data_IF_900897394315
#
_entry.id   IF_900897394315
#
_cell.length_a   1.000
_cell.length_b   1.000
_cell.length_c   1.000
_cell.angle_alpha   90.00
_cell.angle_beta   90.00
_cell.angle_gamma   90.00
#
_symmetry.space_group_name_H-M   'P 1'
#
loop_
_entity.id
_entity.type
_entity.pdbx_description
1 polymer ?
#
# COMPACT_ATOMS: atom_id res chain seq x y z
N UNK A 1 18.10 14.52 -7.24
CA UNK A 1 17.05 13.40 -7.50
C UNK A 1 16.13 13.87 -6.77
N UNK A 2 14.77 14.63 -8.13
CA UNK A 2 13.82 14.80 -6.96
C UNK A 2 12.67 13.96 -6.40
N UNK A 3 12.76 13.80 -4.53
CA UNK A 3 11.96 13.11 -4.18
C UNK A 3 10.49 13.48 -4.51
N UNK A 4 9.97 12.24 -5.03
CA UNK A 4 8.53 12.10 -4.98
C UNK A 4 7.51 11.77 -3.76
N UNK A 5 7.60 12.51 -2.79
CA UNK A 5 7.49 12.28 -1.36
C UNK A 5 5.68 13.08 -1.47
N UNK A 6 5.58 14.46 -2.45
CA UNK A 6 3.95 14.92 -2.45
C UNK A 6 3.16 14.04 -2.99
N UNK A 7 3.42 12.75 -3.55
CA UNK A 7 2.16 11.71 -4.37
C UNK A 7 2.22 10.43 -3.03
N UNK A 8 2.85 10.65 -2.05
CA UNK A 8 3.14 9.63 -0.61
C UNK A 8 1.62 9.99 0.32
N UNK A 9 1.07 9.04 0.43
CA UNK A 9 0.09 9.16 1.17
C UNK A 9 1.00 8.82 3.11
N UNK A 10 0.21 9.60 3.78
CA UNK A 10 0.70 9.25 5.45
C UNK A 10 1.31 7.48 5.41
N UNK A 11 2.35 7.28 6.11
CA UNK A 11 2.49 6.37 6.86
C UNK A 11 2.51 5.93 7.65
N UNK A 12 1.18 5.57 8.41
CA UNK A 12 1.27 4.70 9.58
C UNK A 12 1.83 3.77 9.94
N UNK A 13 1.99 3.92 11.23
CA UNK A 13 2.68 2.69 12.11
C UNK A 13 2.61 2.35 13.39
N UNK A 14 2.08 0.95 13.55
CA UNK A 14 2.21 0.80 15.01
C UNK A 14 3.31 0.84 16.04
N UNK A 15 3.74 1.44 16.91
CA UNK A 15 4.51 0.84 17.57
C UNK A 15 4.71 0.12 18.90
N UNK A 16 3.16 0.28 19.66
CA UNK A 16 3.12 -0.25 21.29
C UNK A 16 1.63 -0.68 20.97
N UNK A 17 0.91 -1.86 21.68
CA UNK A 17 -0.16 -1.87 22.16
C UNK A 17 -0.12 -2.56 23.78
N UNK A 18 -0.91 -1.95 24.60
CA UNK A 18 -1.00 -1.63 26.20
C UNK A 18 -1.97 -1.80 26.81
N UNK A 19 -2.99 -3.28 26.81
CA UNK A 19 -4.07 -3.27 26.84
C UNK A 19 -4.69 -2.98 26.09
N UNK A 20 -6.03 -2.31 25.74
CA UNK A 20 -6.86 -1.06 24.78
C UNK A 20 -6.07 -0.27 24.11
N UNK A 21 -5.15 0.37 24.65
CA UNK A 21 -4.18 1.42 24.16
C UNK A 21 -3.19 1.18 23.48
N UNK A 22 -3.40 1.41 22.02
CA UNK A 22 -2.81 1.46 20.95
C UNK A 22 -1.55 2.81 20.57
N UNK A 23 -0.50 2.44 20.56
CA UNK A 23 0.26 3.79 20.18
C UNK A 23 0.95 3.79 18.45
N UNK A 24 0.58 4.39 17.83
CA UNK A 24 0.38 5.00 16.80
C UNK A 24 1.81 6.41 16.13
N UNK A 25 1.95 5.83 15.07
CA UNK A 25 2.97 7.27 14.63
C UNK A 25 2.89 7.28 13.25
N UNK A 26 2.73 8.73 12.59
CA UNK A 26 2.30 8.81 11.42
C UNK A 26 3.36 9.85 10.56
N UNK A 27 4.19 9.89 9.79
CA UNK A 27 5.00 9.91 9.18
C UNK A 27 3.88 10.79 7.63
N UNK A 28 4.56 12.29 7.77
CA UNK A 28 3.39 13.10 7.00
C UNK A 28 4.78 13.58 6.11
N UNK A 29 4.17 14.11 4.77
CA UNK A 29 4.74 14.21 3.45
C UNK A 29 5.96 15.42 3.82
N UNK A 30 6.17 15.94 4.92
CA UNK A 30 6.85 17.20 5.22
C UNK A 30 7.92 16.05 6.17
N UNK A 31 8.26 15.39 6.48
CA UNK A 31 8.94 14.02 7.26
C UNK A 31 8.70 15.32 8.95
N UNK A 32 7.54 15.38 9.20
CA UNK A 32 6.94 15.46 10.00
C UNK A 32 6.51 14.16 10.93
N UNK A 33 7.11 13.61 11.87
CA UNK A 33 6.55 12.37 12.27
C UNK A 33 5.85 12.51 13.95
N UNK A 34 4.50 12.31 13.92
CA UNK A 34 3.29 12.70 14.91
C UNK A 34 3.28 10.82 15.77
N UNK A 35 3.64 11.25 16.69
CA UNK A 35 2.89 10.08 18.09
C UNK A 35 2.21 9.88 18.50
N UNK A 36 0.87 9.55 18.63
CA UNK A 36 -0.71 9.30 18.96
C UNK A 36 -0.89 8.05 19.97
N UNK A 37 -1.87 8.29 20.73
CA UNK A 37 -2.22 6.95 21.08
C UNK A 37 -4.00 7.25 21.05
N UNK A 38 -4.65 6.02 21.51
CA UNK A 38 -5.94 5.65 21.20
C UNK A 38 -6.49 4.64 21.49
N UNK A 39 -7.53 4.61 22.04
CA UNK A 39 -8.24 3.42 22.70
C UNK A 39 -8.91 2.05 21.38
N UNK A 40 -8.93 1.20 21.76
CA UNK A 40 -9.53 0.36 20.44
C UNK A 40 -10.82 0.11 20.65
N UNK A 41 -11.40 0.46 21.77
CA UNK A 41 -13.02 0.35 21.98
C UNK A 41 -13.48 1.42 22.09
N UNK A 42 -12.62 2.83 22.44
CA UNK A 42 -13.52 4.10 22.23
C UNK A 42 -13.43 5.11 20.86
N UNK A 43 -12.39 4.49 19.91
CA UNK A 43 -11.64 5.30 18.97
C UNK A 43 -12.57 5.22 17.70
N UNK A 44 -13.12 6.37 17.21
CA UNK A 44 -13.60 6.71 15.76
C UNK A 44 -12.89 6.61 14.53
N UNK A 45 -12.50 5.89 13.86
CA UNK A 45 -11.76 6.20 12.94
C UNK A 45 -11.51 7.59 11.99
N UNK A 46 -12.63 7.43 11.49
CA UNK A 46 -12.87 8.99 10.87
C UNK A 46 -12.56 10.57 11.94
N UNK A 47 -12.82 10.36 12.94
CA UNK A 47 -12.77 11.46 14.31
C UNK A 47 -10.83 11.49 13.95
N UNK A 48 -10.21 10.59 14.02
CA UNK A 48 -8.66 10.60 14.37
C UNK A 48 -8.08 11.28 12.73
N UNK A 49 -8.72 10.83 11.54
CA UNK A 49 -8.70 11.50 10.36
C UNK A 49 -8.91 12.73 10.20
N UNK A 50 -10.03 13.36 10.71
CA UNK A 50 -10.39 14.21 10.81
C UNK A 50 -9.27 15.37 11.70
N UNK A 51 -9.25 14.91 12.51
CA UNK A 51 -8.07 15.66 13.73
C UNK A 51 -6.58 15.77 12.89
N UNK A 52 -6.55 14.85 12.57
CA UNK A 52 -4.55 14.92 11.50
C UNK A 52 -5.31 15.78 10.55
N UNK A 53 -5.84 15.77 9.95
CA UNK A 53 -6.63 17.16 8.53
C UNK A 53 -6.10 18.35 9.30
N UNK A 54 -7.08 18.41 10.20
CA UNK A 54 -7.17 20.24 10.96
C UNK A 54 -5.93 20.89 11.14
N UNK A 55 -4.81 19.54 11.92
CA UNK A 55 -3.73 19.67 12.36
C UNK A 55 -2.29 19.90 11.24
N UNK A 56 -2.84 20.00 9.63
CA UNK A 56 -2.18 19.64 8.79
C UNK A 56 -1.39 18.20 8.55
N UNK A 57 -1.32 17.70 9.43
CA UNK A 57 -0.95 16.30 8.90
C UNK A 57 -1.16 14.97 8.08
N UNK A 58 -1.81 15.47 7.65
CA UNK A 58 -3.13 14.41 6.47
C UNK A 58 -3.67 15.29 5.63
N UNK A 59 -4.06 15.39 4.44
CA UNK A 59 -4.70 15.57 3.67
C UNK A 59 -5.83 15.17 3.26
N UNK A 60 -7.10 15.93 2.81
CA UNK A 60 -8.33 15.10 2.38
C UNK A 60 -7.88 14.10 1.43
N UNK A 61 -7.77 14.32 0.69
CA UNK A 61 -7.77 13.00 -0.23
C UNK A 61 -6.52 12.01 0.16
N UNK A 62 -6.30 11.81 1.68
CA UNK A 62 -6.04 10.73 2.02
C UNK A 62 -6.68 10.06 3.14
N UNK A 63 -7.76 10.91 3.18
CA UNK A 63 -8.58 11.02 4.63
C UNK A 63 -9.35 9.33 5.07
N UNK A 64 -9.80 9.23 3.45
CA UNK A 64 -10.24 7.58 3.15
C UNK A 64 -9.80 6.21 3.88
N UNK A 65 -8.48 6.35 3.25
CA UNK A 65 -7.30 5.39 2.96
C UNK A 65 -6.30 5.62 4.38
N UNK A 66 -6.55 6.76 5.31
CA UNK A 66 -6.14 6.24 6.47
C UNK A 66 -7.00 5.57 7.52
N UNK A 67 -8.61 6.31 7.20
CA UNK A 67 -9.66 5.43 7.35
C UNK A 67 -9.42 3.87 7.84
N UNK A 68 -9.36 3.53 6.68
CA UNK A 68 -8.87 2.06 6.15
C UNK A 68 -8.09 1.39 7.52
N UNK A 69 -6.61 2.38 7.09
CA UNK A 69 -6.05 1.63 7.83
C UNK A 69 -5.92 1.10 9.74
N UNK A 70 -6.79 2.76 10.19
CA UNK A 70 -7.31 2.19 11.26
C UNK A 70 -7.90 1.45 11.58
N UNK A 71 -8.95 0.93 10.78
CA UNK A 71 -10.09 0.30 10.60
C UNK A 71 -9.28 -1.30 10.80
N UNK A 72 -8.40 -1.71 9.62
CA UNK A 72 -7.45 -2.21 9.71
C UNK A 72 -6.61 -2.76 10.56
N UNK A 73 -6.22 -2.08 11.26
CA UNK A 73 -5.45 -2.31 12.95
C UNK A 73 -6.69 -2.89 13.60
N UNK A 74 -7.66 -2.09 14.28
CA UNK A 74 -9.17 -2.29 14.85
C UNK A 74 -9.20 -3.97 14.66
N UNK A 75 -9.66 -4.35 13.57
CA UNK A 75 -9.42 -5.74 13.17
C UNK A 75 -8.43 -6.59 13.22
N UNK A 76 -7.36 -6.32 12.80
CA UNK A 76 -6.11 -7.06 13.59
C UNK A 76 -5.92 -7.44 14.85
N UNK A 77 -6.28 -6.39 15.26
CA UNK A 77 -6.62 -6.44 17.70
C UNK A 77 -7.71 -7.24 17.97
N UNK A 78 -8.31 -7.22 17.13
CA UNK A 78 -9.44 -7.98 17.97
C UNK A 78 -9.90 -9.39 17.50
N UNK A 79 -8.89 -9.57 16.19
CA UNK A 79 -8.61 -10.99 16.09
C UNK A 79 -6.86 -12.07 16.49
N UNK A 80 -6.33 -11.06 16.86
CA UNK A 80 -5.28 -11.44 17.62
C UNK A 80 -4.27 -9.74 18.41
N UNK A 81 -5.21 -10.23 19.75
CA UNK A 81 -4.57 -8.69 20.56
C UNK A 81 -3.51 -9.21 20.82
N UNK A 82 -2.97 -9.91 21.17
CA UNK A 82 -1.18 -10.17 21.66
C UNK A 82 -0.32 -9.83 20.50
N UNK A 83 -0.56 -9.58 19.06
CA UNK A 83 0.29 -10.02 18.30
C UNK A 83 0.10 -8.07 17.55
N UNK A 84 1.45 -7.59 17.43
CA UNK A 84 1.67 -5.96 16.78
C UNK A 84 1.13 -6.29 14.82
N UNK A 85 -0.57 -5.13 15.20
CA UNK A 85 -1.10 -4.59 14.24
C UNK A 85 0.31 -4.40 12.73
N UNK A 86 0.13 -4.87 11.48
CA UNK A 86 0.80 -4.44 10.11
C UNK A 86 -0.04 -3.81 9.71
N UNK A 87 0.51 -2.63 8.98
CA UNK A 87 -0.61 -1.75 8.08
C UNK A 87 -0.38 -1.74 6.83
N UNK A 88 -1.15 -2.48 6.39
CA UNK A 88 -0.67 -2.47 4.92
C UNK A 88 -1.53 -1.30 3.97
N UNK A 89 -0.20 -0.69 3.62
CA UNK A 89 -0.59 0.42 2.73
C UNK A 89 -0.76 -0.22 1.32
N UNK A 90 -1.82 0.21 1.17
CA UNK A 90 -2.91 -0.07 -0.63
C UNK A 90 -1.06 0.06 -1.53
N UNK A 91 -0.54 -0.80 -2.23
CA UNK A 91 0.37 -0.54 -3.34
C UNK A 91 -0.42 0.24 -4.25
N UNK A 92 0.60 1.67 -4.20
CA UNK A 92 0.64 2.86 -4.45
C UNK A 92 0.23 2.87 -6.12
N UNK A 93 -0.72 3.01 -6.69
CA UNK A 93 -0.78 2.05 -8.13
C UNK A 93 0.51 2.88 -9.22
N UNK A 94 1.21 1.88 -9.52
CA UNK A 94 2.29 2.09 -10.07
C UNK A 94 2.42 3.32 -11.17
N UNK A 95 3.05 4.09 -10.64
CA UNK A 95 3.06 5.81 -11.46
C UNK A 95 3.83 4.81 -12.66
N UNK A 96 3.06 5.58 -13.94
CA UNK A 96 3.52 4.23 -15.65
C UNK A 96 4.31 6.01 -16.09
N UNK A 97 5.98 5.42 -15.21
CA UNK A 97 6.30 6.79 -16.00
C UNK A 97 7.79 5.98 -15.65
N UNK A 98 8.58 5.10 -15.92
CA UNK A 98 8.89 5.22 -17.46
C UNK A 98 9.17 3.73 -18.15
N UNK A 99 8.75 3.58 -18.87
CA UNK A 99 9.21 2.54 -20.03
C UNK A 99 10.07 3.23 -20.80
N UNK A 100 11.72 2.48 -20.58
CA UNK A 100 12.96 3.16 -21.25
C UNK A 100 13.37 1.77 -21.40
N UNK A 101 13.23 1.05 -22.82
CA UNK A 101 13.66 -0.22 -23.55
C UNK A 101 15.03 0.58 -24.31
N UNK A 102 16.40 -0.07 -23.75
CA UNK A 102 17.86 0.02 -25.10
C UNK A 102 18.83 -0.79 -23.91
N UNK A 103 19.15 -1.79 -24.23
CA UNK A 103 20.06 -1.76 -25.53
C UNK A 103 21.60 -1.05 -25.48
N UNK A 104 22.58 -1.57 -25.00
CA UNK A 104 23.30 -2.63 -24.80
C UNK A 104 24.77 -2.92 -24.39
N UNK A 105 25.61 -3.41 -24.12
CA UNK A 105 25.74 -5.12 -24.77
C UNK A 105 27.01 -5.78 -23.84
N UNK A 106 27.13 -7.12 -23.60
CA UNK A 106 28.75 -7.56 -23.33
C UNK A 106 28.14 -8.65 -23.82
N UNK A 107 28.73 -9.63 -24.86
CA UNK A 107 29.29 -10.99 -25.17
C UNK A 107 30.07 -12.04 -24.09
N UNK A 108 28.72 -12.94 -24.39
CA UNK A 108 29.20 -14.59 -23.87
C UNK A 108 28.60 -15.37 -24.59
N UNK A 109 28.67 -15.48 -25.82
CA UNK A 109 29.64 -16.80 -26.61
C UNK A 109 29.04 -18.29 -26.06
N UNK A 110 28.17 -18.60 -27.05
CA UNK A 110 28.46 -20.41 -27.22
C UNK A 110 27.75 -21.54 -26.53
N UNK A 111 26.69 -21.70 -26.58
CA UNK A 111 26.19 -23.29 -26.80
C UNK A 111 24.52 -23.38 -27.67
N UNK A 112 25.16 -24.14 -28.23
CA UNK A 112 23.87 -25.65 -29.18
C UNK A 112 22.77 -25.94 -28.19
N UNK A 113 21.74 -26.88 -28.25
CA UNK A 113 21.23 -26.73 -29.72
C UNK A 113 19.93 -26.83 -29.58
N UNK A 114 19.06 -26.83 -30.46
CA UNK A 114 17.77 -27.43 -30.80
C UNK A 114 16.80 -28.39 -30.03
N UNK A 115 15.34 -28.54 -30.76
CA UNK A 115 14.36 -29.17 -30.31
C UNK A 115 13.29 -28.83 -29.05
N UNK A 116 12.31 -29.13 -29.01
CA UNK A 116 11.09 -29.71 -30.46
C UNK A 116 9.28 -29.07 -30.04
N UNK A 117 8.97 -28.94 -31.18
CA UNK A 117 7.31 -28.47 -31.63
C UNK A 117 6.33 -28.74 -30.14
N UNK A 118 5.87 -28.47 -30.44
CA UNK A 118 4.17 -28.47 -29.96
C UNK A 118 3.25 -27.68 -29.71
N UNK A 119 2.36 -27.61 -30.96
CA UNK A 119 0.98 -27.17 -30.99
C UNK A 119 -0.16 -27.24 -30.61
N UNK A 120 -1.25 -26.42 -30.48
CA UNK A 120 -2.40 -26.20 -30.47
C UNK A 120 -3.27 -25.15 -30.64
N UNK A 121 -3.91 -25.27 -31.79
CA UNK A 121 -4.51 -24.25 -32.28
C UNK A 121 -5.89 -24.37 -31.61
N UNK A 122 -6.92 -23.74 -31.21
CA UNK A 122 -8.29 -24.18 -31.29
C UNK A 122 -9.28 -22.68 -31.26
N UNK A 123 -9.39 -22.72 -32.91
CA UNK A 123 -10.67 -21.42 -32.97
C UNK A 123 -11.65 -21.95 -32.67
N UNK A 124 -13.14 -21.59 -32.48
CA UNK A 124 -14.86 -21.39 -32.71
C UNK A 124 -15.10 -20.32 -32.18
N UNK A 125 -15.56 -19.03 -33.26
CA UNK A 125 -16.08 -18.19 -33.17
C UNK A 125 -18.11 -18.83 -34.07
N UNK A 126 -18.40 -18.74 -33.06
CA UNK A 126 -20.06 -19.33 -33.86
C UNK A 126 -21.41 -18.04 -33.78
N UNK A 127 -21.35 -17.17 -34.38
CA UNK A 127 -22.45 -16.36 -34.47
C UNK A 127 -23.90 -16.87 -34.47
N UNK A 128 -24.46 -15.67 -34.01
CA UNK A 128 -26.34 -15.37 -34.86
C UNK A 128 -27.29 -16.05 -33.81
N UNK A 129 -27.84 -15.47 -33.06
CA UNK A 129 -29.55 -14.81 -33.65
C UNK A 129 -30.62 -15.82 -33.07
N UNK A 130 -31.71 -14.77 -32.23
CA UNK A 130 -33.20 -15.10 -32.62
C UNK A 130 -33.27 -13.51 -31.97
#
# INVERSE_FOLDING_TARGET
>A
KRRRTAERGPRLSVLSVQGSVVECQVETMKQETVTFKFDQADTVPADVANNLIKHRLLSEQHAEIFIEQVEDILRQLRENPDVLPVVSLPPAKPAADSLSPNRSDTTATTAASTSSVGSVDSVESTTKGS
#
